data_IF_359564189917
#
_entry.id   IF_359564189917
#
_cell.length_a   1.000
_cell.length_b   1.000
_cell.length_c   1.000
_cell.angle_alpha   90.00
_cell.angle_beta   90.00
_cell.angle_gamma   90.00
#
_symmetry.space_group_name_H-M   'P 1'
#
loop_
_entity.id
_entity.type
_entity.pdbx_description
1 polymer ?
#
# COMPACT_ATOMS: atom_id res chain seq x y z
N UNK A 1 23.07 5.82 4.20
CA UNK A 1 21.31 6.01 4.89
C UNK A 1 21.10 4.65 5.62
N UNK A 2 21.12 4.62 6.88
CA UNK A 2 20.29 3.89 7.75
C UNK A 2 18.40 3.23 7.28
N UNK A 3 18.46 2.53 7.67
CA UNK A 3 17.21 1.48 6.87
C UNK A 3 16.29 2.15 7.36
N UNK A 4 16.03 2.53 8.63
CA UNK A 4 15.15 3.76 9.54
C UNK A 4 14.65 4.37 8.70
N UNK A 5 15.22 5.22 8.20
CA UNK A 5 15.31 6.07 7.30
C UNK A 5 14.43 5.64 5.87
N UNK A 6 15.00 4.58 5.72
CA UNK A 6 14.96 4.45 4.13
C UNK A 6 13.15 3.46 4.29
N UNK A 7 13.16 3.18 5.37
CA UNK A 7 11.32 2.34 5.62
C UNK A 7 10.42 3.93 6.11
N UNK A 8 11.79 4.60 6.75
CA UNK A 8 10.19 6.08 6.56
C UNK A 8 9.95 7.19 4.91
N UNK A 9 11.00 7.13 4.56
CA UNK A 9 10.54 7.14 3.20
C UNK A 9 9.87 6.45 2.62
N UNK A 10 9.65 5.51 2.77
CA UNK A 10 9.23 4.31 1.75
C UNK A 10 7.72 4.45 2.09
N UNK A 11 7.37 4.82 3.47
CA UNK A 11 6.26 4.45 4.53
C UNK A 11 5.73 6.02 4.11
N UNK A 12 6.00 6.72 3.75
CA UNK A 12 5.37 7.97 3.83
C UNK A 12 5.12 8.95 2.33
N UNK A 13 6.55 8.47 1.51
CA UNK A 13 6.45 9.31 0.22
C UNK A 13 5.90 7.99 -0.81
N UNK A 14 6.60 6.97 -0.84
CA UNK A 14 6.60 5.24 -1.71
C UNK A 14 5.23 4.96 -1.65
N UNK A 15 4.44 4.90 -0.68
CA UNK A 15 3.48 3.84 -0.31
C UNK A 15 2.15 4.80 -0.94
N UNK A 16 2.23 6.32 0.00
CA UNK A 16 1.04 7.00 -0.71
C UNK A 16 0.76 7.18 -2.46
N UNK A 17 2.12 7.62 -2.94
CA UNK A 17 2.17 7.65 -4.20
C UNK A 17 1.62 6.68 -5.23
N UNK A 18 2.50 5.26 -4.89
CA UNK A 18 1.95 4.36 -5.34
C UNK A 18 0.11 4.01 -5.54
N UNK A 19 -0.01 4.05 -4.40
CA UNK A 19 -1.28 3.60 -4.04
C UNK A 19 -2.55 5.10 -4.32
N UNK A 20 -2.18 5.87 -5.03
CA UNK A 20 -2.70 6.98 -5.27
C UNK A 20 -4.13 7.02 -6.14
N UNK A 21 -5.51 6.78 -5.28
CA UNK A 21 -6.49 6.45 -6.08
C UNK A 21 -7.44 5.41 -5.82
N UNK A 22 -6.27 4.78 -4.50
CA UNK A 22 -6.69 3.15 -4.27
C UNK A 22 -8.28 3.16 -3.76
N UNK A 23 -8.70 4.11 -3.75
CA UNK A 23 -10.13 4.41 -2.87
C UNK A 23 -10.97 3.67 -3.50
N UNK A 24 -10.89 4.42 -5.13
CA UNK A 24 -11.88 4.12 -6.76
C UNK A 24 -11.62 2.60 -6.79
N UNK A 25 -9.95 2.14 -6.63
CA UNK A 25 -9.97 0.86 -7.16
C UNK A 25 -10.90 -0.50 -6.68
N UNK A 26 -11.40 -1.33 -7.60
CA UNK A 26 -11.73 -2.95 -7.25
C UNK A 26 -10.28 -3.72 -6.62
N UNK A 27 -10.64 -3.96 -5.27
CA UNK A 27 -9.81 -4.60 -4.39
C UNK A 27 -9.66 -6.11 -5.38
N UNK A 28 -9.10 -6.40 -6.27
CA UNK A 28 -9.61 -7.83 -6.84
C UNK A 28 -8.08 -8.62 -6.69
N UNK A 29 -7.89 -9.77 -6.35
CA UNK A 29 -6.93 -10.74 -5.95
C UNK A 29 -5.48 -9.98 -7.40
N UNK A 30 -5.56 -10.27 -8.01
CA UNK A 30 -4.71 -10.06 -9.20
C UNK A 30 -4.58 -8.17 -8.72
N UNK A 31 -5.21 -7.30 -8.38
CA UNK A 31 -4.38 -5.76 -8.27
C UNK A 31 -3.67 -5.99 -7.00
N UNK A 32 -3.94 -6.46 -6.15
CA UNK A 32 -3.57 -7.11 -4.75
C UNK A 32 -2.46 -7.42 -5.08
N UNK A 33 -2.24 -8.48 -5.48
CA UNK A 33 -0.94 -9.40 -6.00
C UNK A 33 0.41 -9.17 -6.46
N UNK A 34 -0.20 -7.84 -7.79
CA UNK A 34 0.79 -6.91 -8.58
C UNK A 34 1.54 -6.12 -7.44
N UNK A 35 0.63 -4.91 -6.37
CA UNK A 35 1.05 -4.43 -5.42
C UNK A 35 1.88 -5.15 -4.63
N UNK A 36 1.29 -6.42 -4.24
CA UNK A 36 2.91 -6.72 -3.29
C UNK A 36 3.67 -7.17 -4.02
N UNK A 37 3.79 -7.72 -5.21
CA UNK A 37 4.98 -7.75 -5.93
C UNK A 37 5.92 -6.92 -6.21
N UNK A 38 5.16 -5.70 -6.49
CA UNK A 38 5.91 -4.18 -6.56
C UNK A 38 6.67 -3.48 -5.16
N UNK A 39 5.77 -3.91 -3.99
CA UNK A 39 6.25 -3.55 -3.00
C UNK A 39 7.83 -4.43 -2.57
N UNK A 40 7.56 -6.24 -2.70
CA UNK A 40 8.95 -7.02 -2.32
C UNK A 40 9.50 -6.56 -3.60
N UNK A 41 9.81 -6.24 -4.78
CA UNK A 41 11.08 -6.10 -5.20
C UNK A 41 12.01 -4.68 -4.74
N UNK A 42 10.66 -3.49 -4.54
CA UNK A 42 11.59 -2.47 -3.56
C UNK A 42 12.01 -2.56 -2.12
N UNK A 43 11.47 -3.55 -1.88
CA UNK A 43 11.83 -3.88 -0.47
C UNK A 43 13.74 -4.89 -0.66
N UNK A 44 13.42 -5.88 -1.55
CA UNK A 44 14.43 -6.08 -1.85
C UNK A 44 15.75 -5.17 -2.16
N UNK A 45 15.37 -4.17 -2.81
CA UNK A 45 16.81 -3.40 -3.28
C UNK A 45 16.72 -1.79 -2.17
N UNK A 46 15.75 -1.86 -1.57
CA UNK A 46 16.52 -0.65 -0.25
C UNK A 46 17.52 -1.60 0.85
N UNK A 47 17.62 -3.04 0.81
CA UNK A 47 18.18 -3.85 1.29
C UNK A 47 19.50 -4.46 0.88
N UNK A 48 19.51 -4.14 -0.60
CA UNK A 48 20.71 -4.22 -0.99
C UNK A 48 20.76 -6.08 -1.60
N UNK A 49 19.41 -6.56 -1.55
CA UNK A 49 19.56 -8.25 -1.40
C UNK A 49 19.16 -8.18 -2.93
N UNK A 50 19.77 -9.59 -4.23
CA UNK A 50 19.94 -10.14 -4.65
C UNK A 50 18.82 -11.60 -4.90
N UNK A 51 18.19 -11.66 -6.36
CA UNK A 51 17.39 -12.88 -6.47
C UNK A 51 18.01 -13.83 -6.09
N UNK A 52 19.17 -14.00 -6.56
CA UNK A 52 20.37 -14.91 -6.45
C UNK A 52 20.26 -15.66 -4.59
N UNK A 53 20.45 -14.47 -4.02
CA UNK A 53 20.75 -14.58 -2.48
C UNK A 53 19.69 -15.62 -1.96
N UNK A 54 17.95 -15.76 -2.50
CA UNK A 54 17.36 -16.87 -1.83
C UNK A 54 16.87 -16.85 -1.09
N UNK A 55 17.23 -15.29 -0.04
CA UNK A 55 16.35 -14.80 0.62
C UNK A 55 14.66 -15.33 0.64
N UNK A 56 13.97 -15.19 1.72
CA UNK A 56 12.53 -15.60 2.02
C UNK A 56 11.65 -14.29 2.09
N UNK A 57 10.90 -13.94 1.31
CA UNK A 57 10.18 -12.74 1.69
C UNK A 57 9.48 -12.32 2.79
N UNK A 58 9.17 -13.34 4.54
CA UNK A 58 9.31 -13.37 4.92
C UNK A 58 10.23 -12.65 5.89
N UNK A 59 11.11 -13.16 5.57
CA UNK A 59 12.66 -12.77 6.48
C UNK A 59 12.87 -11.10 6.07
N UNK A 60 12.52 -10.90 4.55
CA UNK A 60 12.91 -9.54 4.11
C UNK A 60 11.81 -8.18 4.73
N UNK A 61 10.57 -9.01 4.93
CA UNK A 61 9.87 -8.76 5.73
C UNK A 61 9.95 -8.19 6.98
N UNK A 62 10.97 -8.99 7.88
CA UNK A 62 10.93 -8.69 8.77
C UNK A 62 12.11 -8.13 9.01
N UNK A 63 13.22 -7.41 8.48
CA UNK A 63 14.33 -6.89 8.64
C UNK A 63 14.02 -5.21 7.56
N UNK A 64 12.69 -5.15 7.32
CA UNK A 64 12.56 -3.98 6.68
C UNK A 64 11.44 -3.24 7.34
N UNK A 65 10.78 -3.87 8.20
CA UNK A 65 9.72 -3.42 8.77
C UNK A 65 8.91 -2.18 8.09
N UNK A 66 8.62 -2.48 6.78
CA UNK A 66 8.08 -1.08 6.16
C UNK A 66 6.35 -1.84 6.09
N UNK A 67 5.35 -1.21 6.37
CA UNK A 67 4.14 -1.16 6.27
C UNK A 67 3.66 -1.81 5.03
N UNK A 68 2.68 -2.72 5.27
CA UNK A 68 1.78 -3.76 4.63
C UNK A 68 1.02 -3.09 3.50
N UNK A 69 0.98 -3.29 2.07
CA UNK A 69 0.83 -2.02 1.25
C UNK A 69 -0.86 -2.57 1.05
N UNK A 70 -1.54 -3.57 0.98
CA UNK A 70 -2.73 -4.30 1.28
C UNK A 70 -3.40 -3.84 2.50
N UNK A 71 -2.64 -3.50 3.65
CA UNK A 71 -3.60 -3.37 4.41
C UNK A 71 -3.69 -1.49 4.86
N UNK A 72 -2.89 -0.93 4.18
CA UNK A 72 -2.71 0.39 3.56
C UNK A 72 -4.00 0.72 2.58
N UNK A 73 -3.96 0.51 1.86
CA UNK A 73 -5.13 0.06 0.68
C UNK A 73 -6.55 0.31 1.50
N UNK A 74 -6.46 -1.18 1.77
CA UNK A 74 -7.93 -1.48 2.76
C UNK A 74 -7.85 -0.27 3.23
N UNK A 75 -6.89 0.27 4.84
CA UNK A 75 -7.39 1.72 5.65
C UNK A 75 -7.99 2.59 4.87
N UNK A 76 -7.32 3.03 3.79
CA UNK A 76 -8.01 4.09 2.61
C UNK A 76 -9.14 4.10 2.18
N UNK A 77 -8.97 3.00 1.89
CA UNK A 77 -11.09 2.34 1.37
C UNK A 77 -11.91 2.87 2.21
N UNK A 78 -11.52 2.16 3.58
CA UNK A 78 -12.64 2.13 4.52
C UNK A 78 -12.51 3.72 5.12
N UNK A 79 -11.61 4.28 5.34
CA UNK A 79 -11.60 6.03 5.39
C UNK A 79 -12.39 6.72 4.58
N UNK A 80 -12.22 5.97 3.16
CA UNK A 80 -13.00 6.95 2.34
C UNK A 80 -14.42 6.18 2.36
N UNK A 81 -15.06 5.25 2.72
CA UNK A 81 -16.58 4.95 2.96
C UNK A 81 -17.07 5.42 4.03
N UNK A 82 -15.97 5.46 5.14
CA UNK A 82 -16.60 6.28 6.06
C UNK A 82 -16.93 7.81 6.03
N UNK A 83 -15.91 8.24 4.78
CA UNK A 83 -16.11 10.22 4.56
C UNK A 83 -17.51 9.90 3.52
N UNK A 84 -17.81 9.04 2.92
CA UNK A 84 -19.26 9.41 2.10
C UNK A 84 -20.31 8.91 2.56
N UNK A 85 -20.16 7.55 4.34
CA UNK A 85 -21.17 7.68 5.03
C UNK A 85 -22.07 9.08 5.83
N UNK A 86 -20.78 9.63 6.33
CA UNK A 86 -20.89 11.45 6.98
C UNK A 86 -21.33 12.51 6.11
N UNK A 87 -21.23 12.08 4.62
CA UNK A 87 -21.52 13.45 4.01
C UNK A 87 -23.23 13.48 3.37
N UNK A 88 -23.37 14.11 4.47
CA UNK A 88 -25.13 14.45 4.36
C UNK A 88 -25.55 15.34 3.31
N UNK A 89 -24.96 15.69 2.24
CA UNK A 89 -24.96 16.74 1.44
C UNK A 89 -25.69 16.13 -0.02
N UNK A 90 -26.18 16.40 -0.54
CA UNK A 90 -27.02 15.65 -1.72
C UNK A 90 -26.38 15.90 -2.95
N UNK A 91 -24.94 15.90 -3.07
CA UNK A 91 -24.11 15.65 -4.17
C UNK A 91 -24.38 14.59 -4.64
N UNK A 92 -23.64 14.84 -6.14
CA UNK A 92 -23.51 13.10 -7.01
C UNK A 92 -22.87 11.92 -6.41
N UNK A 93 -22.13 12.00 -5.48
CA UNK A 93 -21.25 11.15 -4.89
C UNK A 93 -22.22 10.00 -3.79
N UNK A 94 -23.11 10.60 -3.21
CA UNK A 94 -23.79 9.87 -2.75
C UNK A 94 -25.25 9.11 -3.53
N UNK A 95 -25.65 9.75 -4.43
CA UNK A 95 -26.86 9.34 -5.18
C UNK A 95 -26.57 8.58 -6.46
N UNK A 96 -24.82 7.96 -6.26
CA UNK A 96 -24.29 7.06 -7.19
C UNK A 96 -24.22 5.62 -6.15
N UNK A 97 -24.13 5.68 -5.18
CA UNK A 97 -23.64 4.51 -4.02
C UNK A 97 -24.40 4.39 -3.69
N UNK A 98 -26.08 4.82 -3.47
CA UNK A 98 -27.19 4.28 -3.34
C UNK A 98 -27.58 3.29 -4.70
#
# INVERSE_FOLDING_TARGET
MPISLKRQVYDQCVLPTMTYGCQTWSLIKATTQKLRVAQRAMERKILGIKLADRVKCSEIRKRTQIQDIVDFVAKQKWKWAGHVARLKDNRWTLRVTE
#
